data_IF_022808773673
#
_entry.id   IF_022808773673
#
_cell.length_a   1.000
_cell.length_b   1.000
_cell.length_c   1.000
_cell.angle_alpha   90.00
_cell.angle_beta   90.00
_cell.angle_gamma   90.00
#
_symmetry.space_group_name_H-M   'P 1'
#
loop_
_entity.id
_entity.type
_entity.pdbx_description
1 polymer ?
#
# COMPACT_ATOMS: atom_id res chain seq x y z
N UNK A 1 -10.49 -11.86 -14.99
CA UNK A 1 -9.11 -11.86 -13.47
C UNK A 1 -8.86 -12.29 -12.58
N UNK A 2 -7.77 -13.32 -12.73
CA UNK A 2 -7.71 -14.10 -12.14
C UNK A 2 -6.84 -13.81 -10.60
N UNK A 3 -7.83 -13.16 -9.28
CA UNK A 3 -6.91 -12.91 -8.04
C UNK A 3 -5.90 -13.88 -7.46
N UNK A 4 -4.76 -14.06 -7.73
CA UNK A 4 -3.91 -15.00 -7.13
C UNK A 4 -3.54 -14.20 -5.99
N UNK A 5 -4.10 -14.65 -4.48
CA UNK A 5 -3.73 -14.58 -3.41
C UNK A 5 -2.81 -15.27 -2.92
N UNK A 6 -1.43 -14.76 -2.82
CA UNK A 6 -0.59 -15.82 -2.88
C UNK A 6 0.02 -15.50 -1.14
N UNK A 7 -0.85 -16.62 -0.29
CA UNK A 7 -0.58 -17.04 1.20
C UNK A 7 0.77 -17.77 0.74
N UNK A 8 1.34 -18.01 2.01
CA UNK A 8 3.14 -18.73 1.75
C UNK A 8 2.99 -19.87 1.11
N UNK A 9 2.66 -19.99 -0.02
CA UNK A 9 2.29 -21.31 -0.59
C UNK A 9 3.48 -21.35 -2.20
N UNK A 10 4.25 -22.18 -1.87
CA UNK A 10 5.23 -22.19 -3.31
C UNK A 10 4.35 -21.99 -4.47
N UNK A 11 5.46 -21.92 -5.23
CA UNK A 11 4.78 -22.09 -7.44
C UNK A 11 4.39 -23.42 -7.30
N UNK A 12 4.77 -24.26 -6.70
CA UNK A 12 4.72 -25.92 -6.87
C UNK A 12 3.18 -25.82 -6.06
N UNK A 13 3.16 -25.82 -4.82
CA UNK A 13 1.83 -25.82 -3.86
C UNK A 13 0.37 -25.47 -5.18
N UNK A 14 0.80 -24.30 -5.80
CA UNK A 14 -0.08 -23.44 -6.30
C UNK A 14 -0.59 -24.18 -7.55
N UNK A 15 0.88 -24.98 -8.35
CA UNK A 15 0.11 -25.05 -9.78
C UNK A 15 -0.32 -26.76 -9.34
N UNK A 16 -0.43 -27.62 -8.39
CA UNK A 16 -1.08 -28.44 -7.69
C UNK A 16 -2.46 -28.27 -7.26
N UNK A 17 -2.58 -26.97 -6.71
CA UNK A 17 -3.83 -26.41 -6.47
C UNK A 17 -4.77 -26.25 -7.82
N UNK A 18 -4.60 -25.24 -8.71
CA UNK A 18 -4.75 -24.72 -9.95
C UNK A 18 -4.92 -26.00 -10.88
N UNK A 19 -4.25 -26.88 -10.84
CA UNK A 19 -4.11 -28.04 -11.92
C UNK A 19 -3.42 -27.76 -12.98
N UNK A 20 -2.35 -26.60 -12.88
CA UNK A 20 -1.61 -26.34 -13.85
C UNK A 20 -1.01 -27.37 -14.81
N UNK A 21 -0.87 -27.28 -15.95
CA UNK A 21 -0.25 -28.43 -16.59
C UNK A 21 1.66 -28.06 -16.37
N UNK A 22 2.69 -29.08 -16.80
CA UNK A 22 3.85 -28.54 -16.72
C UNK A 22 4.06 -27.66 -17.02
N UNK A 23 4.25 -27.23 -18.69
CA UNK A 23 4.22 -26.00 -19.26
C UNK A 23 4.16 -24.97 -18.41
N UNK A 24 2.79 -25.00 -18.02
CA UNK A 24 2.47 -23.58 -17.05
C UNK A 24 3.29 -23.35 -15.72
N UNK A 25 3.66 -24.67 -15.02
CA UNK A 25 4.24 -24.60 -14.09
C UNK A 25 5.98 -23.72 -14.29
N UNK A 26 6.31 -24.27 -15.29
CA UNK A 26 7.63 -23.87 -15.85
C UNK A 26 7.60 -22.26 -16.50
N UNK A 27 6.26 -21.95 -16.72
CA UNK A 27 6.28 -20.45 -17.23
C UNK A 27 6.17 -19.60 -15.86
N UNK A 28 5.47 -20.09 -15.14
CA UNK A 28 5.19 -19.52 -13.99
C UNK A 28 6.44 -19.54 -12.91
N UNK A 29 7.49 -20.60 -13.11
CA UNK A 29 8.60 -20.47 -12.34
C UNK A 29 10.07 -19.41 -13.22
N UNK A 30 9.88 -19.49 -14.59
CA UNK A 30 10.73 -18.12 -14.98
C UNK A 30 9.95 -17.14 -14.87
N UNK A 31 8.99 -16.23 -14.78
CA UNK A 31 8.07 -15.19 -14.63
C UNK A 31 8.83 -15.13 -12.99
N UNK A 32 9.13 -15.90 -12.30
CA UNK A 32 8.62 -15.57 -10.76
C UNK A 32 10.26 -15.77 -10.59
N UNK A 33 11.13 -16.15 -11.39
CA UNK A 33 12.86 -16.03 -10.88
C UNK A 33 13.21 -14.59 -10.67
N UNK A 34 14.28 -14.49 -10.06
CA UNK A 34 15.06 -13.43 -9.57
C UNK A 34 15.13 -12.06 -11.20
N UNK A 35 15.40 -12.86 -12.05
CA UNK A 35 15.81 -12.14 -13.32
C UNK A 35 14.81 -11.33 -13.80
N UNK A 36 13.38 -11.97 -13.89
CA UNK A 36 12.18 -11.86 -14.47
C UNK A 36 11.42 -10.76 -13.41
N UNK A 37 11.51 -10.85 -12.52
CA UNK A 37 10.79 -10.28 -10.88
C UNK A 37 10.59 -8.83 -11.35
N UNK A 38 11.71 -8.10 -11.80
CA UNK A 38 11.81 -6.42 -11.91
C UNK A 38 10.64 -6.25 -12.93
N UNK A 39 10.61 -6.89 -13.87
CA UNK A 39 9.92 -6.73 -15.29
C UNK A 39 8.37 -6.89 -15.21
N UNK A 40 8.19 -8.18 -14.67
CA UNK A 40 6.76 -8.54 -13.82
C UNK A 40 6.32 -7.27 -13.50
N UNK A 41 7.31 -6.61 -12.15
CA UNK A 41 6.64 -5.79 -11.50
C UNK A 41 6.38 -4.32 -12.28
N UNK A 42 7.65 -4.30 -13.25
CA UNK A 42 6.82 -3.28 -14.08
C UNK A 42 5.31 -3.11 -14.61
N UNK A 43 5.42 -5.10 -15.26
CA UNK A 43 3.71 -5.01 -16.44
C UNK A 43 2.59 -5.07 -15.61
N UNK A 44 2.98 -5.49 -14.04
CA UNK A 44 1.69 -5.34 -13.64
C UNK A 44 1.21 -4.33 -12.61
N UNK A 45 2.06 -3.20 -13.24
CA UNK A 45 1.59 -1.75 -12.48
C UNK A 45 1.96 -1.42 -10.84
N UNK A 46 2.78 -2.13 -10.89
CA UNK A 46 3.45 -2.34 -9.00
C UNK A 46 2.68 -3.48 -7.97
N UNK A 47 1.64 -4.35 -8.63
CA UNK A 47 1.52 -5.28 -8.06
C UNK A 47 2.75 -5.96 -7.77
N UNK A 48 3.11 -5.67 -6.68
CA UNK A 48 4.80 -6.52 -6.33
C UNK A 48 4.11 -8.00 -5.51
N UNK A 49 4.88 -9.30 -5.74
CA UNK A 49 4.67 -10.06 -4.60
C UNK A 49 5.65 -9.44 -3.56
N UNK A 50 4.75 -9.34 -2.66
CA UNK A 50 5.38 -8.53 -1.60
C UNK A 50 5.96 -9.91 -0.33
N UNK A 51 7.46 -9.62 0.02
CA UNK A 51 7.88 -10.49 0.62
C UNK A 51 7.27 -10.30 2.16
N UNK A 52 7.53 -11.39 3.05
CA UNK A 52 7.02 -10.89 4.35
C UNK A 52 7.96 -9.50 4.62
N UNK A 53 7.12 -8.25 5.36
CA UNK A 53 8.00 -7.53 5.76
C UNK A 53 8.44 -6.16 4.48
N UNK A 54 8.22 -6.26 3.39
CA UNK A 54 8.77 -5.05 2.15
C UNK A 54 6.62 -4.49 2.46
N UNK A 55 7.13 -3.07 2.50
CA UNK A 55 5.69 -2.01 2.17
C UNK A 55 5.64 -2.19 0.43
N UNK A 56 4.29 -2.61 0.07
CA UNK A 56 3.93 -1.88 -1.14
C UNK A 56 3.28 -0.48 -1.24
N UNK A 57 3.97 -0.07 -2.30
CA UNK A 57 2.86 1.22 -3.13
C UNK A 57 1.49 1.43 -3.08
N UNK A 58 1.40 2.19 -2.19
CA UNK A 58 -0.20 2.17 -1.78
C UNK A 58 -0.97 2.88 -2.78
N UNK A 59 -0.26 3.82 -4.03
CA UNK A 59 -1.00 4.08 -4.95
C UNK A 59 -0.30 3.82 -6.56
N UNK A 60 -0.92 2.55 -7.13
CA UNK A 60 -0.45 2.23 -8.03
C UNK A 60 -0.29 3.12 -9.39
N UNK A 61 0.39 3.61 -10.18
CA UNK A 61 0.19 4.61 -11.24
C UNK A 61 0.35 5.61 -11.03
N UNK A 62 0.35 6.49 -9.53
CA UNK A 62 0.57 7.82 -8.80
C UNK A 62 1.88 7.68 -8.68
N UNK A 63 3.03 8.27 -8.74
CA UNK A 63 4.40 8.39 -8.11
C UNK A 63 4.94 9.88 -7.95
N UNK A 64 3.93 10.90 -8.65
CA UNK A 64 4.72 12.37 -8.22
C UNK A 64 4.23 12.40 -6.63
N UNK A 65 5.25 13.02 -6.03
CA UNK A 65 4.97 13.48 -4.37
C UNK A 65 5.25 15.06 -4.51
N UNK A 66 3.80 15.39 -4.25
CA UNK A 66 4.00 16.99 -3.79
C UNK A 66 4.59 17.31 -2.70
N UNK A 67 4.32 16.83 -1.56
CA UNK A 67 5.19 17.29 -0.27
C UNK A 67 5.76 15.97 0.43
N UNK A 68 7.06 15.99 0.51
CA UNK A 68 7.66 15.02 1.14
C UNK A 68 7.96 14.80 2.80
N UNK A 69 8.20 13.82 3.66
CA UNK A 69 8.42 13.52 4.80
C UNK A 69 9.36 14.43 5.33
N UNK A 70 9.15 15.71 6.21
CA UNK A 70 10.01 16.63 6.53
C UNK A 70 9.50 17.42 6.15
N UNK A 71 9.56 18.07 5.41
CA UNK A 71 9.12 18.97 4.43
C UNK A 71 8.15 20.32 5.26
N UNK A 72 8.05 21.67 4.61
CA UNK A 72 7.12 22.26 4.55
C UNK A 72 6.05 21.79 4.45
N UNK A 73 4.78 21.93 5.04
CA UNK A 73 3.08 21.57 4.53
C UNK A 73 2.62 22.87 3.94
N UNK A 74 1.85 22.63 3.14
CA UNK A 74 1.13 23.75 2.44
C UNK A 74 0.12 24.76 3.45
N UNK A 75 0.52 24.18 4.45
CA UNK A 75 0.09 25.41 5.45
C UNK A 75 1.05 26.44 6.38
N UNK A 76 2.41 25.79 5.81
CA UNK A 76 3.45 26.38 6.38
C UNK A 76 4.56 25.70 8.30
N UNK A 77 3.79 24.62 8.02
CA UNK A 77 3.65 23.94 9.34
C UNK A 77 5.46 23.25 8.48
N UNK A 78 6.67 23.00 9.72
CA UNK A 78 7.27 22.03 9.38
C UNK A 78 7.39 21.06 9.82
N UNK A 79 7.96 19.94 9.22
CA UNK A 79 8.13 18.49 9.28
C UNK A 79 6.58 17.39 9.18
N UNK A 80 6.21 17.84 7.86
CA UNK A 80 5.52 17.03 7.19
C UNK A 80 5.46 15.29 7.84
N UNK A 81 4.57 14.91 8.23
CA UNK A 81 4.46 13.67 9.04
C UNK A 81 4.49 12.37 7.60
N UNK A 82 4.14 12.44 6.81
CA UNK A 82 4.31 11.55 5.70
C UNK A 82 4.55 12.03 4.35
N UNK A 83 4.25 11.21 3.53
CA UNK A 83 4.29 11.76 1.92
C UNK A 83 2.78 11.85 1.49
N UNK A 84 3.00 12.80 0.62
CA UNK A 84 1.45 13.24 0.00
C UNK A 84 1.64 13.06 -1.71
N UNK A 85 1.02 11.81 -1.76
CA UNK A 85 0.79 11.53 -3.45
C UNK A 85 -0.61 12.10 -3.65
N UNK A 86 -0.16 13.14 -4.67
CA UNK A 86 -1.96 13.33 -5.85
C UNK A 86 -2.36 12.03 -6.81
N UNK A 87 -3.51 12.29 -6.77
CA UNK A 87 -4.24 11.39 -7.55
C UNK A 87 -5.96 11.73 -7.30
N UNK A 88 -6.24 11.54 -8.83
CA UNK A 88 -7.76 12.26 -8.78
C UNK A 88 -8.79 11.18 -7.40
N UNK A 89 -9.65 11.98 -7.15
CA UNK A 89 -10.55 11.58 -5.97
C UNK A 89 -11.35 10.03 -6.68
N UNK A 90 -11.39 9.39 -5.66
CA UNK A 90 -12.10 8.04 -5.69
C UNK A 90 -10.80 6.68 -6.19
N UNK A 91 -9.42 7.19 -6.72
CA UNK A 91 -8.56 6.49 -6.81
C UNK A 91 -8.89 5.15 -5.69
N UNK A 92 -8.60 3.81 -5.81
CA UNK A 92 -8.22 3.13 -5.00
C UNK A 92 -7.24 3.13 -4.70
N UNK A 93 -7.35 3.06 -3.03
CA UNK A 93 -6.10 2.97 -1.90
C UNK A 93 -5.81 1.71 -1.37
N UNK A 94 -4.88 1.05 -1.51
CA UNK A 94 -4.12 -0.74 -1.63
C UNK A 94 -3.48 -0.46 -0.01
N UNK A 95 -3.47 -1.32 0.96
CA UNK A 95 -2.94 -1.59 1.96
C UNK A 95 -1.48 -1.57 1.55
N UNK A 96 -0.77 -0.78 2.16
CA UNK A 96 1.26 -1.52 1.75
C UNK A 96 1.24 -2.44 2.45
N UNK A 97 1.00 -2.83 3.63
CA UNK A 97 1.25 -4.05 3.68
C UNK A 97 0.24 -5.07 4.73
N UNK A 98 0.35 -5.81 4.94
CA UNK A 98 -0.75 -6.87 5.81
C UNK A 98 -0.94 -6.71 6.77
N UNK A 99 -2.37 -6.35 7.61
CA UNK A 99 -2.29 -5.87 9.12
C UNK A 99 -3.41 -6.14 9.74
N UNK A 100 -3.68 -5.81 10.85
CA UNK A 100 -5.30 -5.34 11.86
C UNK A 100 -5.31 -4.01 11.37
N UNK A 101 -6.79 -3.56 11.19
CA UNK A 101 -7.44 -2.32 10.84
C UNK A 101 -7.66 -2.19 12.72
N UNK A 102 -6.45 -0.81 12.70
CA UNK A 102 -6.79 -0.40 14.42
C UNK A 102 -8.06 0.90 14.61
N UNK A 103 -7.69 1.85 13.33
CA UNK A 103 -8.53 3.14 13.19
C UNK A 103 -9.09 3.05 11.48
N UNK A 104 -10.62 2.99 11.64
CA UNK A 104 -11.40 3.90 10.21
C UNK A 104 -12.28 4.65 10.54
N UNK A 105 -12.19 5.64 10.11
CA UNK A 105 -12.85 6.90 10.07
C UNK A 105 -12.85 8.05 10.15
N UNK A 106 -13.62 8.52 10.90
CA UNK A 106 -13.26 10.67 11.03
C UNK A 106 -12.44 10.69 11.69
N UNK A 107 -11.14 11.69 11.69
CA UNK A 107 -10.70 12.60 12.40
C UNK A 107 -10.26 14.22 11.98
N UNK A 108 -10.55 15.20 12.22
CA UNK A 108 -10.55 16.51 12.24
C UNK A 108 -9.33 16.82 11.16
N UNK A 109 -8.22 16.42 11.78
CA UNK A 109 -6.61 16.60 10.74
C UNK A 109 -6.76 15.88 9.60
N UNK A 110 -6.56 14.58 9.68
CA UNK A 110 -6.73 13.42 8.76
C UNK A 110 -7.69 13.10 7.77
N UNK A 111 -9.41 13.96 8.41
CA UNK A 111 -10.25 13.46 7.29
C UNK A 111 -10.74 12.28 7.66
N UNK A 112 -11.36 11.15 6.35
CA UNK A 112 -11.56 10.18 6.54
C UNK A 112 -9.84 9.11 6.53
N UNK A 113 -9.93 8.23 7.52
CA UNK A 113 -8.36 7.72 7.66
C UNK A 113 -8.66 6.20 7.99
N UNK A 114 -7.43 5.62 7.50
CA UNK A 114 -7.34 4.33 8.21
C UNK A 114 -6.09 4.01 8.26
N UNK A 115 -5.71 3.67 10.01
CA UNK A 115 -4.38 2.85 10.57
C UNK A 115 -4.43 1.77 10.59
N UNK A 116 -3.31 0.95 10.13
CA UNK A 116 -3.13 -0.25 10.12
C UNK A 116 -1.80 -0.41 11.20
N UNK A 117 -2.16 -1.93 12.21
CA UNK A 117 -1.34 -2.57 12.71
C UNK A 117 -0.62 -3.46 11.90
N UNK A 118 0.73 -3.52 11.35
CA UNK A 118 1.46 -4.22 10.61
C UNK A 118 2.17 -5.21 11.52
N UNK A 119 2.00 -5.06 12.18
CA UNK A 119 2.63 -6.64 13.36
C UNK A 119 4.62 -5.60 13.34
N UNK A 120 5.11 -6.29 14.45
CA UNK A 120 6.49 -6.08 15.12
C UNK A 120 6.58 -4.50 15.27
N UNK A 121 5.70 -3.81 15.75
CA UNK A 121 5.63 -2.35 16.03
C UNK A 121 5.70 -1.40 14.86
N UNK A 122 5.24 -2.43 13.41
CA UNK A 122 5.73 -1.29 12.60
C UNK A 122 3.78 -0.85 12.21
N UNK A 123 3.56 0.12 11.45
CA UNK A 123 1.89 0.84 11.70
C UNK A 123 1.87 1.73 10.13
N UNK A 124 0.97 1.48 9.32
CA UNK A 124 0.98 2.44 8.56
C UNK A 124 -0.54 3.36 8.52
N UNK A 125 -0.53 4.90 8.04
CA UNK A 125 -1.73 5.24 8.44
C UNK A 125 -1.94 6.19 6.46
N UNK A 126 -3.14 6.40 6.38
CA UNK A 126 -3.98 6.12 5.00
C UNK A 126 -5.11 7.13 5.15
N UNK A 127 -4.83 8.53 4.76
CA UNK A 127 -5.61 9.43 5.03
C UNK A 127 -6.14 10.02 3.91
N UNK A 128 -6.43 11.43 4.43
CA UNK A 128 -7.33 12.47 3.79
C UNK A 128 -8.93 11.92 2.63
N UNK A 129 -9.01 10.76 2.37
CA UNK A 129 -9.78 9.45 1.80
C UNK A 129 -11.08 10.21 1.81
N UNK A 130 -11.81 10.41 0.42
CA UNK A 130 -13.21 10.56 0.28
C UNK A 130 -14.15 9.41 1.39
N UNK A 131 -13.62 7.92 1.38
CA UNK A 131 -14.32 6.82 2.12
C UNK A 131 -13.75 5.74 2.03
N UNK A 132 -13.28 5.24 3.71
CA UNK A 132 -12.59 3.93 4.23
C UNK A 132 -13.52 2.78 3.43
N UNK A 133 -13.29 1.90 3.00
CA UNK A 133 -13.04 0.30 2.56
C UNK A 133 -13.37 -0.85 3.34
N UNK A 134 -12.56 -0.50 4.17
CA UNK A 134 -12.66 -1.66 5.63
C UNK A 134 -13.31 -1.13 7.21
N UNK A 135 -13.35 -1.76 8.40
CA UNK A 135 -14.23 -1.89 9.91
C UNK A 135 -12.54 -1.77 10.95
N UNK A 136 -12.83 -1.08 11.31
CA UNK A 136 -12.20 -1.29 12.71
C UNK A 136 -12.09 -2.75 13.40
N UNK A 137 -10.89 -3.42 13.36
CA UNK A 137 -10.74 -4.91 13.81
C UNK A 137 -10.40 -6.10 12.46
N UNK A 138 -11.06 -5.21 11.26
CA UNK A 138 -10.80 -5.68 10.13
C UNK A 138 -9.48 -6.61 10.11
N UNK A 139 -9.17 -7.78 9.43
CA UNK A 139 -7.77 -8.42 8.85
C UNK A 139 -7.75 -7.67 7.47
N UNK A 140 -6.46 -7.30 6.96
CA UNK A 140 -6.14 -6.66 5.22
C UNK A 140 -5.31 -7.03 5.20
N UNK A 141 -5.36 -7.51 4.16
CA UNK A 141 -4.12 -8.14 3.02
C UNK A 141 -3.46 -7.01 2.52
N UNK A 142 -2.23 -7.61 2.16
CA UNK A 142 -1.14 -6.67 0.89
C UNK A 142 -1.60 -6.71 -0.11
N UNK A 143 -2.07 -4.80 -0.72
CA UNK A 143 -2.64 -4.87 -2.31
C UNK A 143 -3.91 -4.80 -1.90
N UNK A 144 -4.84 -5.04 -0.52
CA UNK A 144 -6.21 -4.70 -0.23
C UNK A 144 -6.39 -3.45 -0.68
N UNK A 145 -7.52 -2.91 -1.07
CA UNK A 145 -7.99 -1.74 -1.00
C UNK A 145 -8.25 -1.72 0.12
N UNK A 146 -8.47 -0.34 0.39
CA UNK A 146 -8.97 -0.19 2.38
C UNK A 146 -9.70 1.06 2.21
N UNK A 147 -9.50 2.20 0.72
CA UNK A 147 -10.10 3.55 0.92
C UNK A 147 -10.27 3.52 -0.61
N UNK A 148 -10.56 5.34 -0.65
CA UNK A 148 -10.45 6.02 -2.25
C UNK A 148 -9.77 7.57 -1.63
N UNK A 149 -8.89 7.77 -2.50
CA UNK A 149 -8.68 9.24 -2.39
C UNK A 149 -9.20 10.00 -2.57
N UNK A 150 -9.35 11.23 -2.10
CA UNK A 150 -10.38 12.14 -1.15
C UNK A 150 -9.53 13.53 -0.75
N UNK A 151 -10.09 14.50 -0.55
CA UNK A 151 -9.33 15.59 0.08
C UNK A 151 -10.48 16.06 1.48
N UNK A 152 -10.47 15.33 1.56
CA UNK A 152 -11.56 15.42 3.76
C UNK A 152 -10.09 15.95 4.60
N UNK A 153 -10.73 16.69 5.94
CA UNK A 153 -9.87 16.97 7.13
C UNK A 153 -9.17 18.18 6.28
N UNK A 154 -7.95 18.59 6.91
CA UNK A 154 -6.62 19.49 6.83
C UNK A 154 -6.20 19.29 5.31
N UNK A 155 -6.74 19.28 4.08
CA UNK A 155 -6.44 18.88 2.81
C UNK A 155 -6.62 20.17 2.27
N UNK A 156 -5.81 20.59 0.80
CA UNK A 156 -5.90 21.83 -0.17
C UNK A 156 -6.12 20.97 -1.59
N UNK A 157 -6.40 19.56 -1.37
CA UNK A 157 -6.57 18.61 -2.73
C UNK A 157 -6.60 17.94 -2.82
N UNK A 158 -7.03 16.93 -3.90
CA UNK A 158 -7.25 15.59 -4.00
C UNK A 158 -5.91 14.69 -3.93
N UNK A 159 -5.05 14.25 -2.90
CA UNK A 159 -4.14 13.43 -2.50
C UNK A 159 -4.56 12.19 -1.37
N UNK A 160 -3.76 11.09 -1.47
CA UNK A 160 -3.40 10.38 -0.23
C UNK A 160 -2.37 11.01 0.52
N UNK A 161 -2.63 11.10 1.72
CA UNK A 161 -1.35 11.26 2.91
C UNK A 161 -0.96 9.90 3.21
N UNK A 162 0.29 9.53 3.29
CA UNK A 162 0.58 8.20 3.36
C UNK A 162 1.73 8.67 4.96
N UNK A 163 1.92 7.75 5.77
CA UNK A 163 2.47 7.37 6.98
C UNK A 163 2.95 6.30 7.24
N UNK A 164 4.59 6.12 7.44
CA UNK A 164 5.25 4.94 8.09
C UNK A 164 5.63 5.75 9.74
N UNK A 165 5.22 4.12 10.85
CA UNK A 165 5.58 4.35 11.86
C UNK A 165 6.31 3.11 12.47
N UNK A 166 7.49 3.22 13.08
CA UNK A 166 8.09 1.98 13.54
C UNK A 166 8.44 2.23 14.85
N UNK A 167 7.28 1.14 15.94
CA UNK A 167 7.44 1.38 17.30
C UNK A 167 6.95 3.07 17.58
N UNK A 168 6.13 3.40 16.85
CA UNK A 168 5.33 4.92 17.12
C UNK A 168 6.53 6.57 16.71
N UNK A 169 7.39 5.61 16.25
CA UNK A 169 8.12 7.02 15.41
C UNK A 169 8.08 6.98 13.96
N UNK A 170 7.74 7.92 13.58
CA UNK A 170 7.28 8.36 12.36
C UNK A 170 8.93 8.45 11.29
N UNK A 171 8.43 7.31 10.13
CA UNK A 171 9.75 6.86 9.57
C UNK A 171 9.73 7.87 8.04
N UNK A 172 10.11 7.85 7.00
CA UNK A 172 9.99 7.85 5.64
C UNK A 172 9.94 7.11 5.01
N UNK A 173 8.76 7.19 4.57
CA UNK A 173 7.79 6.22 3.57
C UNK A 173 8.41 6.13 2.40
N UNK A 174 9.37 6.86 1.65
CA UNK A 174 10.35 6.70 0.43
C UNK A 174 11.34 5.79 0.70
N UNK A 175 11.81 5.66 2.13
CA UNK A 175 13.07 4.79 2.62
C UNK A 175 12.31 3.29 2.51
N UNK A 176 11.15 3.11 2.87
CA UNK A 176 10.78 1.93 2.86
C UNK A 176 9.98 1.10 2.31
N UNK A 177 9.76 1.90 1.21
CA UNK A 177 8.48 1.18 0.13
C UNK A 177 9.21 1.71 -0.80
N UNK A 178 9.27 -0.14 -1.55
CA UNK A 178 10.11 -0.54 -2.59
C UNK A 178 10.12 0.93 -3.47
N UNK A 179 11.30 1.21 -4.35
CA UNK A 179 11.03 1.96 -5.25
C UNK A 179 10.70 1.39 -6.91
N UNK A 180 9.88 2.02 -7.18
CA UNK A 180 9.16 1.53 -8.91
C UNK A 180 10.14 1.69 -9.94
#
# INVERSE_FOLDING_TARGET
ILHITVSSKTVDELAELYNFTQDQNDILHELLSDEMRPTLLALCGGIGIIEDGELCWPLPGHTYISCNFGDDDAYGNSGHRGTDIPAPEGTPILAAHSGTVIISGWNNSYGNQVLLDNGAGLSTRYAHMTQTAVAAGEAVTAGQIIGYVGSTGDSTGNHLHFEVMQNGVRMNPLELVFAQ
#
